data_IF_009862499785
#
_entry.id   IF_009862499785
#
_cell.length_a   1.000
_cell.length_b   1.000
_cell.length_c   1.000
_cell.angle_alpha   90.00
_cell.angle_beta   90.00
_cell.angle_gamma   90.00
#
_symmetry.space_group_name_H-M   'P 1'
#
loop_
_entity.id
_entity.type
_entity.pdbx_description
1 polymer ?
#
# COMPACT_ATOMS: atom_id res chain seq x y z
N UNK A 1 6.75 8.26 3.81
CA UNK A 1 5.51 9.15 4.00
C UNK A 1 4.61 9.57 3.13
N UNK A 2 4.75 8.09 2.08
CA UNK A 2 3.57 8.02 0.89
C UNK A 2 2.07 8.26 1.04
N UNK A 3 1.67 7.64 2.43
CA UNK A 3 0.23 7.73 3.08
C UNK A 3 0.21 8.82 3.96
N UNK A 4 0.40 10.07 4.29
CA UNK A 4 0.51 10.45 5.28
C UNK A 4 -0.67 11.38 5.73
N UNK A 5 -1.57 10.87 4.52
CA UNK A 5 -3.03 11.94 3.95
C UNK A 5 -3.77 11.31 4.63
N UNK A 6 -3.67 9.58 4.88
CA UNK A 6 -4.80 9.12 5.01
C UNK A 6 -5.36 8.56 6.18
N UNK A 7 -4.70 9.69 6.94
CA UNK A 7 -5.24 9.59 8.53
C UNK A 7 -4.90 10.71 9.38
N UNK A 8 -5.96 11.55 9.94
CA UNK A 8 -5.58 12.81 11.08
C UNK A 8 -5.66 12.72 12.35
N UNK A 9 -4.47 12.79 13.35
CA UNK A 9 -3.25 13.44 12.88
C UNK A 9 -2.47 12.50 12.15
N UNK A 10 -1.49 13.27 11.00
CA UNK A 10 -0.52 12.58 10.59
C UNK A 10 0.29 12.67 11.47
N UNK A 11 1.28 11.38 11.24
CA UNK A 11 3.25 11.72 12.03
C UNK A 11 3.58 12.03 11.28
N UNK A 12 5.06 13.17 11.12
CA UNK A 12 5.94 13.02 9.94
C UNK A 12 7.48 12.02 11.63
N UNK A 13 8.01 11.20 10.59
CA UNK A 13 9.27 11.16 11.50
C UNK A 13 10.30 12.43 11.90
N UNK A 14 10.13 13.03 11.03
CA UNK A 14 11.01 14.70 11.33
C UNK A 14 10.51 15.24 12.80
N UNK A 15 9.59 14.91 13.34
CA UNK A 15 9.68 15.48 14.33
C UNK A 15 10.02 14.44 15.84
N UNK A 16 10.71 13.24 15.25
CA UNK A 16 11.79 12.84 15.97
C UNK A 16 13.07 13.23 16.15
N UNK A 17 13.37 14.12 15.09
CA UNK A 17 14.74 14.45 14.35
C UNK A 17 15.09 15.69 15.29
N UNK A 18 15.99 15.82 16.36
CA UNK A 18 16.42 16.89 16.81
C UNK A 18 17.41 17.83 15.89
N UNK A 19 18.49 17.22 14.87
CA UNK A 19 19.36 17.99 14.14
C UNK A 19 19.31 16.71 12.80
N UNK A 20 18.54 17.17 11.61
CA UNK A 20 18.70 16.40 10.48
C UNK A 20 20.03 16.03 10.06
N UNK A 21 21.00 16.98 9.89
CA UNK A 21 22.34 17.39 9.14
C UNK A 21 23.10 15.84 10.12
N UNK A 22 23.30 16.22 11.51
CA UNK A 22 24.04 14.67 12.20
C UNK A 22 22.92 13.41 12.35
N UNK A 23 21.79 13.00 11.77
CA UNK A 23 20.93 12.15 11.66
C UNK A 23 21.41 11.56 10.22
N UNK A 24 20.83 9.94 10.23
CA UNK A 24 20.87 8.87 9.53
C UNK A 24 19.10 8.89 8.79
N UNK A 25 18.48 9.62 8.59
CA UNK A 25 16.80 9.40 8.68
C UNK A 25 16.81 10.44 7.67
N UNK A 26 15.92 9.17 6.79
CA UNK A 26 15.30 9.71 5.45
C UNK A 26 13.72 10.23 5.54
N UNK A 27 13.70 10.73 5.12
CA UNK A 27 11.73 11.13 4.61
C UNK A 27 11.21 11.57 3.44
N UNK A 28 11.01 10.39 2.88
CA UNK A 28 10.15 10.06 1.31
C UNK A 28 9.19 10.62 1.33
N UNK A 29 8.57 11.37 0.23
CA UNK A 29 7.20 12.00 0.32
C UNK A 29 6.85 11.45 -1.30
N UNK A 30 5.76 12.02 -1.46
CA UNK A 30 5.50 11.50 -2.84
C UNK A 30 4.09 12.42 -3.38
N UNK A 31 3.91 12.99 -4.83
CA UNK A 31 2.62 13.38 -4.85
C UNK A 31 1.27 11.59 -5.47
N UNK A 32 2.10 10.75 -5.04
CA UNK A 32 1.90 9.09 -5.47
C UNK A 32 0.05 8.98 -5.37
N UNK A 33 -0.01 8.60 -4.12
CA UNK A 33 -1.01 8.24 -2.65
C UNK A 33 -1.41 9.36 -2.51
N UNK A 34 -1.31 10.45 -1.75
CA UNK A 34 -2.05 11.26 -1.23
C UNK A 34 -2.49 12.32 -2.09
N UNK A 35 -1.75 12.74 -3.15
CA UNK A 35 -2.29 13.70 -3.98
C UNK A 35 -2.97 13.18 -5.23
N UNK A 36 -2.91 11.49 -5.32
CA UNK A 36 -3.71 10.85 -6.16
C UNK A 36 -3.26 10.89 -7.61
N UNK A 37 -1.81 11.33 -8.03
CA UNK A 37 -1.20 11.88 -8.54
C UNK A 37 -0.16 10.50 -9.51
N UNK A 38 -0.31 9.47 -9.39
CA UNK A 38 0.93 8.37 -9.40
C UNK A 38 1.48 8.36 -11.12
N UNK A 39 0.41 8.86 -12.02
CA UNK A 39 1.07 9.35 -13.53
C UNK A 39 2.68 10.29 -13.75
N UNK A 40 2.56 11.50 -12.64
CA UNK A 40 3.42 12.35 -13.04
C UNK A 40 4.70 12.06 -12.04
N UNK A 41 4.81 10.65 -11.97
CA UNK A 41 6.42 10.56 -11.32
C UNK A 41 7.04 11.03 -10.49
N UNK A 42 6.22 12.11 -9.35
CA UNK A 42 6.77 13.39 -8.62
C UNK A 42 6.81 12.47 -7.12
N UNK A 43 8.20 12.46 -6.46
CA UNK A 43 8.29 12.18 -4.55
C UNK A 43 9.72 13.17 -4.09
N UNK A 44 10.38 12.83 -3.27
CA UNK A 44 10.96 14.10 -2.37
C UNK A 44 11.29 13.19 -1.44
N UNK A 45 13.00 13.57 -1.09
CA UNK A 45 13.64 13.43 0.03
C UNK A 45 13.68 14.45 0.81
N UNK A 46 13.86 14.19 2.00
CA UNK A 46 14.25 15.07 3.19
C UNK A 46 15.33 14.20 4.20
N UNK A 47 16.45 14.90 4.20
CA UNK A 47 17.67 14.12 4.81
C UNK A 47 18.65 14.97 4.79
N UNK A 48 19.52 14.66 5.69
CA UNK A 48 21.32 15.31 5.81
C UNK A 48 21.27 15.48 4.73
N UNK A 49 22.40 16.95 4.47
CA UNK A 49 22.81 18.02 4.03
C UNK A 49 23.58 16.55 2.53
N UNK A 50 24.36 16.03 3.76
CA UNK A 50 25.41 14.90 2.80
C UNK A 50 24.74 14.36 2.08
N UNK A 51 23.83 13.73 2.77
CA UNK A 51 23.07 12.34 2.57
C UNK A 51 22.39 12.69 0.81
N UNK A 52 21.38 14.15 1.00
CA UNK A 52 21.37 14.39 -0.20
C UNK A 52 21.80 14.84 -1.54
N UNK A 53 23.53 15.40 -1.47
CA UNK A 53 24.22 15.63 -2.56
C UNK A 53 24.70 14.09 -2.54
N UNK A 54 24.88 12.89 -1.72
CA UNK A 54 24.98 11.93 -2.10
C UNK A 54 23.49 11.61 -3.22
N UNK A 55 22.51 11.52 -2.93
CA UNK A 55 21.41 11.17 -3.43
C UNK A 55 21.38 11.66 -4.73
N UNK A 56 21.48 12.65 -4.96
CA UNK A 56 21.49 13.54 -6.13
C UNK A 56 22.67 13.47 -7.35
N UNK A 57 23.35 13.42 -6.61
CA UNK A 57 25.01 12.76 -8.08
C UNK A 57 24.92 11.81 -8.11
N UNK A 58 24.03 10.68 -7.37
CA UNK A 58 23.44 9.21 -7.66
C UNK A 58 21.97 9.00 -8.61
N UNK A 59 21.68 10.16 -8.45
CA UNK A 59 20.24 10.16 -9.36
C UNK A 59 20.62 10.97 -10.52
N UNK A 60 21.40 11.91 -10.24
CA UNK A 60 22.04 12.63 -11.85
C UNK A 60 22.86 11.59 -12.43
N UNK A 61 23.19 10.71 -12.37
CA UNK A 61 24.20 9.69 -12.97
C UNK A 61 23.29 8.64 -13.28
N UNK A 62 22.08 8.34 -12.41
CA UNK A 62 21.52 6.76 -13.22
C UNK A 62 20.10 7.24 -13.71
N UNK A 63 19.47 8.00 -13.23
CA UNK A 63 18.56 8.60 -13.63
C UNK A 63 18.26 10.01 -14.73
N UNK A 64 19.52 10.72 -14.53
CA UNK A 64 19.21 11.59 -15.72
C UNK A 64 18.48 12.94 -14.80
N UNK A 65 18.03 13.82 -15.39
CA UNK A 65 16.65 14.71 -14.88
C UNK A 65 15.61 14.27 -14.19
N UNK A 66 14.94 14.69 -13.46
CA UNK A 66 13.45 14.70 -13.03
C UNK A 66 12.82 15.31 -13.98
N UNK A 67 10.99 15.37 -14.91
CA UNK A 67 10.42 15.56 -15.48
C UNK A 67 10.16 17.09 -15.48
N UNK A 68 10.58 18.28 -16.00
CA UNK A 68 10.37 19.53 -15.56
C UNK A 68 8.98 19.82 -15.63
N UNK A 69 8.15 19.33 -16.64
CA UNK A 69 6.78 19.92 -16.57
C UNK A 69 6.22 19.10 -15.62
N UNK A 70 6.37 17.66 -15.29
CA UNK A 70 6.03 17.09 -13.67
C UNK A 70 6.12 18.07 -12.43
N UNK A 71 7.32 18.12 -12.17
CA UNK A 71 7.33 19.15 -11.03
C UNK A 71 6.93 20.55 -11.03
N UNK A 72 6.60 21.42 -12.43
CA UNK A 72 5.71 22.31 -11.97
C UNK A 72 4.54 21.96 -11.83
N UNK A 73 3.95 20.52 -12.04
CA UNK A 73 2.77 20.33 -11.72
C UNK A 73 2.20 20.15 -10.30
N UNK A 74 3.28 19.42 -10.28
CA UNK A 74 3.59 18.90 -8.78
C UNK A 74 3.68 20.22 -7.50
N UNK A 75 4.00 21.37 -7.89
CA UNK A 75 4.09 22.32 -7.43
C UNK A 75 2.43 23.02 -7.46
N UNK A 76 1.74 22.80 -8.48
CA UNK A 76 0.48 23.25 -8.36
C UNK A 76 -0.19 22.44 -7.37
N UNK A 77 0.10 20.97 -7.06
CA UNK A 77 -0.79 19.95 -6.47
C UNK A 77 -0.34 20.35 -5.17
N UNK A 78 0.93 20.79 -4.64
CA UNK A 78 1.48 21.18 -3.18
C UNK A 78 1.07 21.93 -2.68
N UNK A 79 0.13 23.17 -3.85
CA UNK A 79 -0.51 24.13 -2.88
C UNK A 79 -1.01 24.42 -1.46
N UNK A 80 -0.88 24.89 -0.57
CA UNK A 80 -1.46 24.79 0.84
C UNK A 80 -2.92 24.03 0.79
N UNK A 81 -3.80 25.29 0.21
CA UNK A 81 -5.53 24.73 0.05
C UNK A 81 -5.86 24.07 -0.94
N UNK A 82 -4.96 23.15 -1.70
CA UNK A 82 -4.84 21.85 -2.41
C UNK A 82 -4.71 21.05 -1.41
N UNK A 83 -3.64 20.39 -0.52
CA UNK A 83 -3.11 19.43 0.39
C UNK A 83 -4.49 19.70 1.17
N UNK A 84 -4.94 20.61 1.62
CA UNK A 84 -5.45 20.49 2.77
C UNK A 84 -7.36 19.82 2.44
N UNK A 85 -7.34 20.22 1.03
CA UNK A 85 -8.70 19.99 0.67
C UNK A 85 -8.38 17.80 -0.32
N UNK A 86 -7.03 18.18 -0.14
CA UNK A 86 -6.88 16.70 -0.74
C UNK A 86 -6.69 15.52 0.42
N UNK A 87 -6.06 16.02 1.69
CA UNK A 87 -6.27 15.27 2.84
C UNK A 87 -7.56 14.99 3.12
N UNK A 88 -8.60 15.78 3.44
CA UNK A 88 -9.48 15.74 4.07
C UNK A 88 -10.65 14.79 2.69
N UNK A 89 -10.27 14.91 1.63
CA UNK A 89 -11.43 13.85 0.66
C UNK A 89 -10.45 12.25 0.75
N UNK A 90 -9.17 12.49 0.79
CA UNK A 90 -8.36 11.40 0.41
C UNK A 90 -8.92 10.23 1.83
N UNK A 91 -8.57 11.22 3.42
CA UNK A 91 -9.01 10.25 4.50
C UNK A 91 -10.82 9.60 4.91
N UNK A 92 -11.39 10.87 4.51
CA UNK A 92 -12.90 10.53 4.11
C UNK A 92 -12.91 9.30 3.49
N UNK A 93 -12.82 9.67 2.03
CA UNK A 93 -13.19 8.26 1.33
C UNK A 93 -12.40 6.93 1.75
N UNK A 94 -11.01 6.92 2.12
CA UNK A 94 -10.16 5.65 2.40
C UNK A 94 -10.62 4.93 3.78
N UNK A 95 -10.98 5.89 4.93
CA UNK A 95 -11.67 5.39 5.92
C UNK A 95 -13.03 4.76 5.49
N UNK A 96 -13.86 5.47 4.74
CA UNK A 96 -15.39 4.52 4.81
C UNK A 96 -15.10 3.67 4.06
N UNK A 97 -14.17 3.12 2.66
CA UNK A 97 -13.91 1.84 2.09
C UNK A 97 -13.20 0.93 3.58
N UNK A 98 -12.13 1.41 4.17
CA UNK A 98 -11.54 0.70 4.82
C UNK A 98 -12.66 -0.16 5.71
N UNK A 99 -13.40 0.77 6.46
CA UNK A 99 -14.71 -0.02 7.50
C UNK A 99 -15.18 -1.42 6.45
N UNK A 100 -15.99 -0.71 5.37
CA UNK A 100 -16.72 -1.66 4.79
C UNK A 100 -16.32 -2.81 4.46
N UNK A 101 -14.80 -2.89 4.25
CA UNK A 101 -14.15 -3.91 3.14
C UNK A 101 -13.56 -4.66 4.76
N UNK A 102 -13.33 -3.95 5.84
CA UNK A 102 -12.75 -5.01 6.86
C UNK A 102 -13.83 -5.42 7.50
N UNK A 103 -15.01 -5.09 7.83
CA UNK A 103 -16.35 -5.73 8.23
C UNK A 103 -16.66 -7.10 7.67
N UNK A 104 -16.76 -6.55 6.30
CA UNK A 104 -16.86 -7.80 5.57
C UNK A 104 -15.79 -9.19 5.33
N UNK A 105 -14.84 -8.96 5.57
CA UNK A 105 -13.66 -9.55 5.66
C UNK A 105 -14.05 -10.54 7.55
N UNK A 106 -13.67 -9.60 8.40
CA UNK A 106 -14.46 -10.07 9.29
C UNK A 106 -15.72 -11.54 9.94
N UNK A 107 -16.88 -10.80 8.60
CA UNK A 107 -17.69 -11.21 8.79
C UNK A 107 -18.11 -12.46 7.73
N UNK A 108 -16.82 -12.86 7.24
CA UNK A 108 -16.36 -13.84 5.93
C UNK A 108 -15.41 -14.85 7.49
N UNK A 109 -15.14 -14.62 8.50
CA UNK A 109 -14.17 -15.38 9.64
C UNK A 109 -12.85 -15.10 8.97
N UNK A 110 -12.24 -14.17 8.28
CA UNK A 110 -10.72 -13.73 7.85
C UNK A 110 -10.48 -12.97 9.39
N UNK A 111 -9.09 -13.25 9.21
CA UNK A 111 -7.86 -12.25 10.42
C UNK A 111 -7.95 -10.95 9.57
N UNK A 112 -8.14 -9.72 9.97
CA UNK A 112 -8.43 -8.35 9.45
C UNK A 112 -7.21 -8.03 10.44
N UNK A 113 -6.11 -7.34 10.28
CA UNK A 113 -5.18 -6.52 10.35
C UNK A 113 -4.85 -5.40 9.54
N UNK A 114 -5.34 -4.09 9.87
CA UNK A 114 -5.16 -3.06 9.07
C UNK A 114 -4.97 -1.54 10.27
N UNK A 115 -3.94 -0.93 9.77
CA UNK A 115 -3.42 0.39 10.86
C UNK A 115 -4.89 1.48 10.29
N UNK A 116 -4.95 2.70 10.55
CA UNK A 116 -5.67 3.94 10.86
C UNK A 116 -5.37 4.85 9.51
N UNK A 117 -4.81 4.19 8.31
CA UNK A 117 -4.71 4.96 6.98
C UNK A 117 -4.60 3.99 6.21
N UNK A 118 -3.89 4.40 4.68
CA UNK A 118 -4.19 3.84 3.29
C UNK A 118 -5.22 3.19 3.15
N UNK A 119 -5.00 1.88 2.40
CA UNK A 119 -6.11 1.52 1.22
C UNK A 119 -5.64 0.05 1.25
N UNK A 120 -4.94 -0.85 2.44
CA UNK A 120 -4.87 -1.71 1.96
C UNK A 120 -5.00 -2.68 3.33
N UNK A 121 -5.51 -3.70 3.28
CA UNK A 121 -5.87 -4.48 4.16
C UNK A 121 -4.78 -5.57 4.46
N UNK A 122 -3.84 -5.95 5.19
CA UNK A 122 -3.26 -7.25 5.67
C UNK A 122 -4.45 -8.73 6.44
N UNK A 123 -4.58 -9.90 5.45
CA UNK A 123 -5.33 -10.81 5.90
C UNK A 123 -4.88 -11.79 6.24
N UNK A 124 -5.71 -12.70 6.81
CA UNK A 124 -5.28 -13.95 7.42
C UNK A 124 -6.13 -14.92 7.40
N UNK A 125 -5.96 -15.85 6.13
CA UNK A 125 -6.76 -17.12 5.92
C UNK A 125 -6.86 -18.33 6.95
N UNK A 126 -8.02 -18.88 7.26
CA UNK A 126 -8.04 -20.09 8.35
C UNK A 126 -7.16 -21.29 8.11
N UNK A 127 -6.78 -21.81 9.10
CA UNK A 127 -5.94 -22.81 9.24
C UNK A 127 -5.98 -24.10 8.11
N UNK A 128 -4.82 -24.65 7.09
CA UNK A 128 -5.24 -25.56 5.84
C UNK A 128 -5.30 -24.49 4.81
N UNK A 129 -5.64 -23.27 4.41
CA UNK A 129 -5.72 -22.41 3.44
C UNK A 129 -4.46 -21.57 2.70
N UNK A 130 -4.22 -21.61 2.02
CA UNK A 130 -3.45 -20.80 1.37
C UNK A 130 -3.84 -19.66 0.32
N UNK A 131 -2.59 -18.41 0.67
CA UNK A 131 -3.01 -17.23 -0.22
C UNK A 131 -2.93 -17.28 -1.51
N UNK A 132 -1.81 -18.12 -1.84
CA UNK A 132 -1.24 -18.22 -3.46
C UNK A 132 -2.90 -19.45 -3.60
N UNK A 133 -3.02 -20.41 -3.79
CA UNK A 133 -4.32 -20.77 -3.90
C UNK A 133 -5.36 -20.08 -4.20
N UNK A 134 -6.26 -19.54 -3.08
CA UNK A 134 -7.16 -18.69 -3.32
C UNK A 134 -6.81 -16.96 -4.14
N UNK A 135 -5.62 -16.78 -4.31
CA UNK A 135 -5.32 -16.52 -5.75
C UNK A 135 -5.37 -16.69 -7.13
N UNK A 136 -5.43 -17.74 -7.18
CA UNK A 136 -5.56 -18.70 -8.46
C UNK A 136 -6.84 -18.49 -9.09
N UNK A 137 -7.86 -18.81 -7.70
CA UNK A 137 -9.37 -19.50 -7.56
C UNK A 137 -9.93 -17.41 -8.29
N UNK A 138 -9.16 -16.58 -7.29
CA UNK A 138 -9.89 -15.17 -7.97
C UNK A 138 -9.48 -14.79 -8.94
N UNK A 139 -8.29 -15.06 -9.41
CA UNK A 139 -7.55 -15.11 -10.75
C UNK A 139 -8.51 -15.52 -11.91
N UNK A 140 -9.14 -16.37 -11.84
CA UNK A 140 -9.69 -17.26 -12.80
C UNK A 140 -11.21 -16.54 -13.04
N UNK A 141 -11.54 -15.93 -12.21
CA UNK A 141 -12.96 -15.20 -12.06
C UNK A 141 -12.86 -13.56 -12.13
N UNK A 142 -11.23 -13.04 -12.76
CA UNK A 142 -11.18 -11.82 -13.04
C UNK A 142 -10.24 -10.75 -11.70
N UNK A 143 -10.46 -11.38 -10.90
CA UNK A 143 -10.24 -10.55 -9.57
C UNK A 143 -8.72 -11.28 -9.22
N UNK A 144 -8.00 -10.64 -8.39
CA UNK A 144 -6.79 -10.74 -7.67
C UNK A 144 -6.33 -10.17 -6.54
N UNK A 145 -5.01 -10.75 -5.92
CA UNK A 145 -4.97 -10.41 -4.28
C UNK A 145 -3.13 -10.57 -4.05
N UNK A 146 -2.58 -9.79 -3.37
CA UNK A 146 -0.53 -9.84 -3.69
C UNK A 146 -0.93 -10.75 -2.22
N UNK A 147 -0.27 -12.34 -2.69
CA UNK A 147 -0.22 -13.00 -1.43
C UNK A 147 1.25 -12.52 -0.85
N UNK A 148 1.40 -12.81 0.50
CA UNK A 148 2.72 -12.64 1.28
C UNK A 148 3.98 -13.07 1.11
N UNK A 149 3.84 -14.14 0.93
CA UNK A 149 5.08 -14.74 0.02
C UNK A 149 5.62 -13.88 -0.80
N UNK A 150 4.76 -12.95 -1.40
CA UNK A 150 5.91 -11.61 -2.63
C UNK A 150 6.06 -10.53 -2.07
N UNK A 151 5.28 -10.46 -0.62
CA UNK A 151 6.04 -9.06 0.04
C UNK A 151 6.95 -9.74 1.21
N UNK A 152 7.53 -10.60 1.01
CA UNK A 152 8.69 -11.47 1.96
C UNK A 152 9.57 -11.30 1.83
N UNK A 153 10.60 -10.03 2.43
CA UNK A 153 11.60 -9.48 2.09
C UNK A 153 12.65 -10.78 2.23
N UNK A 154 12.51 -11.34 3.28
CA UNK A 154 13.50 -12.90 4.08
C UNK A 154 13.85 -13.68 2.78
N UNK A 155 12.93 -13.29 1.72
CA UNK A 155 12.59 -14.58 0.68
C UNK A 155 14.10 -14.40 -0.14
N UNK A 156 14.57 -15.69 -0.53
CA UNK A 156 16.05 -15.64 -1.23
C UNK A 156 15.56 -15.37 -2.91
N UNK A 157 16.66 -14.66 -3.60
CA UNK A 157 16.24 -14.48 -4.80
C UNK A 157 16.53 -15.63 -5.62
N UNK A 158 17.26 -16.86 -5.06
CA UNK A 158 17.88 -18.20 -5.78
C UNK A 158 16.39 -19.01 -5.60
N UNK A 159 15.85 -19.71 -6.59
CA UNK A 159 14.98 -20.92 -6.82
C UNK A 159 15.48 -22.13 -6.18
N UNK A 160 16.60 -22.15 -5.82
CA UNK A 160 17.34 -23.55 -4.92
C UNK A 160 17.20 -23.36 -2.83
N UNK A 161 16.20 -22.40 -2.69
CA UNK A 161 17.23 -21.72 -1.65
C UNK A 161 15.90 -23.12 -0.76
N UNK A 162 15.80 -23.99 0.23
CA UNK A 162 15.03 -24.27 1.14
C UNK A 162 13.88 -23.39 2.27
N UNK A 163 14.16 -22.08 1.64
CA UNK A 163 13.03 -21.40 2.56
C UNK A 163 11.92 -21.16 2.25
N UNK A 164 11.22 -21.74 3.25
CA UNK A 164 10.00 -20.97 3.37
C UNK A 164 9.16 -20.22 4.28
N UNK A 165 8.56 -19.60 3.41
CA UNK A 165 7.92 -17.99 4.26
C UNK A 165 6.81 -18.92 5.46
N UNK A 166 6.72 -18.08 6.28
CA UNK A 166 5.70 -18.57 7.52
C UNK A 166 4.80 -17.87 6.60
N UNK A 167 4.18 -17.22 6.15
CA UNK A 167 3.03 -16.07 5.51
C UNK A 167 1.86 -16.57 4.83
N UNK A 168 2.32 -17.85 4.29
CA UNK A 168 1.33 -18.35 3.18
C UNK A 168 -0.17 -18.44 3.80
N UNK A 169 -0.59 -18.42 4.21
CA UNK A 169 -2.17 -17.57 4.49
C UNK A 169 -2.32 -16.68 4.46
N UNK A 170 -1.21 -15.59 4.36
CA UNK A 170 -1.11 -14.16 4.52
C UNK A 170 -1.53 -13.83 3.28
N UNK A 171 -2.51 -12.72 2.75
CA UNK A 171 -2.25 -11.65 1.73
C UNK A 171 -2.79 -10.38 1.60
N UNK A 172 -2.09 -9.27 1.21
CA UNK A 172 -2.54 -8.20 1.15
C UNK A 172 -3.64 -8.04 -0.04
N UNK A 173 -5.27 -7.17 0.54
CA UNK A 173 -5.75 -6.65 -0.45
C UNK A 173 -6.10 -5.26 -0.49
N UNK A 174 -6.08 -5.12 -1.74
CA UNK A 174 -6.38 -3.62 -2.04
C UNK A 174 -7.40 -2.85 -2.21
N UNK A 175 -8.06 -1.93 -1.59
CA UNK A 175 -8.99 -1.55 -1.89
C UNK A 175 -8.80 -0.04 -2.61
N UNK A 176 -8.06 0.52 -2.73
CA UNK A 176 -7.24 1.68 -3.39
C UNK A 176 -7.99 2.15 -4.73
N UNK A 177 -7.66 1.11 -5.69
CA UNK A 177 -8.91 1.29 -6.98
C UNK A 177 -9.95 0.64 -7.42
N UNK A 178 -10.71 0.31 -6.10
CA UNK A 178 -11.92 -0.07 -6.11
C UNK A 178 -12.90 0.88 -6.52
N UNK A 179 -13.78 0.88 -7.14
CA UNK A 179 -14.93 1.98 -6.93
C UNK A 179 -16.00 1.36 -6.18
N UNK A 180 -16.39 2.60 -5.32
CA UNK A 180 -16.91 2.42 -4.26
C UNK A 180 -18.64 1.54 -4.34
N UNK A 181 -19.00 1.49 -5.90
CA UNK A 181 -20.38 0.94 -6.49
C UNK A 181 -19.94 -0.24 -6.99
N UNK A 182 -18.96 -0.43 -7.02
CA UNK A 182 -18.77 -1.89 -7.33
C UNK A 182 -18.81 -2.81 -5.69
N UNK A 183 -18.77 -2.53 -4.48
CA UNK A 183 -18.37 -2.91 -3.26
C UNK A 183 -19.36 -4.42 -3.26
N UNK A 184 -20.61 -4.01 -3.38
CA UNK A 184 -21.41 -5.70 -3.22
C UNK A 184 -21.10 -6.91 -4.46
N UNK A 185 -20.29 -6.48 -5.74
CA UNK A 185 -20.28 -7.51 -6.23
C UNK A 185 -18.57 -7.89 -5.82
N UNK A 186 -17.72 -7.24 -5.57
CA UNK A 186 -16.20 -7.40 -5.22
C UNK A 186 -16.59 -8.28 -3.62
N UNK A 187 -17.21 -8.10 -2.94
CA UNK A 187 -17.25 -8.89 -2.11
C UNK A 187 -18.23 -10.38 -2.15
N UNK A 188 -19.32 -10.59 -2.95
CA UNK A 188 -20.12 -11.57 -3.30
C UNK A 188 -18.86 -12.43 -3.97
N UNK A 189 -18.16 -11.77 -4.83
CA UNK A 189 -16.91 -13.02 -5.66
C UNK A 189 -15.75 -13.34 -4.72
N UNK A 190 -15.95 -12.54 -3.99
CA UNK A 190 -14.55 -12.76 -2.90
C UNK A 190 -15.05 -13.92 -2.02
N UNK A 191 -16.47 -13.94 -1.38
CA UNK A 191 -16.94 -15.22 -0.56
C UNK A 191 -17.56 -16.00 -1.39
N UNK A 192 -17.72 -16.32 -2.37
CA UNK A 192 -18.29 -17.01 -2.96
C UNK A 192 -16.95 -18.31 -3.40
N UNK A 193 -15.32 -17.46 -3.68
CA UNK A 193 -14.05 -18.01 -3.84
C UNK A 193 -13.83 -18.98 -3.05
N UNK A 194 -13.93 -18.03 -1.55
CA UNK A 194 -13.68 -18.44 -0.41
C UNK A 194 -14.37 -19.70 0.23
N UNK A 195 -15.75 -19.66 0.00
CA UNK A 195 -16.55 -20.66 0.58
C UNK A 195 -16.03 -22.12 -0.69
N UNK A 196 -15.93 -21.50 -2.08
CA UNK A 196 -15.48 -22.86 -2.61
C UNK A 196 -14.69 -23.58 -2.03
N UNK A 197 -13.45 -23.33 -1.62
CA UNK A 197 -12.15 -23.38 -1.47
C UNK A 197 -12.32 -23.94 0.23
N UNK A 198 -13.33 -23.62 1.34
CA UNK A 198 -12.97 -23.64 2.49
C UNK A 198 -14.06 -25.26 2.19
N UNK A 199 -15.01 -25.33 1.11
CA UNK A 199 -15.60 -26.68 1.07
C UNK A 199 -14.80 -27.89 0.67
N UNK A 200 -13.35 -27.63 -0.39
CA UNK A 200 -12.32 -28.70 -0.70
C UNK A 200 -11.27 -29.01 0.50
N UNK A 201 -10.95 -28.02 1.45
CA UNK A 201 -9.68 -27.90 2.45
C UNK A 201 -10.76 -28.94 3.66
N UNK A 202 -11.88 -28.94 4.15
CA UNK A 202 -12.64 -29.06 5.22
C UNK A 202 -13.33 -30.49 4.63
N UNK A 203 -12.56 -31.11 3.39
CA UNK A 203 -12.94 -32.51 3.05
C UNK A 203 -12.10 -33.53 3.12
#
# INVERSE_FOLDING_TARGET
EAYEMFHSPSVSGIQFVRNLDSSNVFIAGACTKGLQSPGIRIGWIVASRKNIETLANYSSFGMGGVSHPSQLYAVKLLEPGRVKKARKAVEEHYNWQRERYGQAFEEMGLGVFTGDGGFYHWLELPEGMESSELNKRLFKRGAAILCASDCDMARPHSKDSDYLTPYTRFFRFSFGPLLPETFDSDIQLFSEVLDEYRLEVGS
#
